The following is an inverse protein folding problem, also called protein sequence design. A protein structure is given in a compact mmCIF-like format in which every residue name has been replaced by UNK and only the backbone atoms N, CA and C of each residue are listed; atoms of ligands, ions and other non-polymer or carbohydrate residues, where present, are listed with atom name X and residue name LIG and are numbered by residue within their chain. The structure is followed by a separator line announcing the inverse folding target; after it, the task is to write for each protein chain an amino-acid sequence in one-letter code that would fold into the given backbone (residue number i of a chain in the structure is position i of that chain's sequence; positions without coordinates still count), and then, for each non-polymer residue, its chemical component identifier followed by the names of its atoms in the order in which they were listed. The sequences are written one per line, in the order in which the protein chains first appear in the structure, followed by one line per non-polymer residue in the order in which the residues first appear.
data_IF_934916491841
#
_entry.id   IF_934916491841
#
_cell.length_a   1.000
_cell.length_b   1.000
_cell.length_c   1.000
_cell.angle_alpha   90.00
_cell.angle_beta   90.00
_cell.angle_gamma   90.00
#
_symmetry.space_group_name_H-M   'P 1'
#
loop_
_entity.id
_entity.type
_entity.pdbx_description
1 polymer ?
#
# COMPACT_ATOMS: atom_id res chain seq x y z
N UNK A 1 13.39 4.74 10.60
CA UNK A 1 15.06 3.88 10.69
C UNK A 1 15.33 4.39 9.43
N UNK A 2 16.28 5.50 9.58
CA UNK A 2 17.14 5.56 8.32
C UNK A 2 18.53 4.43 7.94
N UNK A 3 18.46 3.88 6.71
CA UNK A 3 19.23 2.94 6.58
C UNK A 3 20.41 3.28 6.73
N UNK A 4 21.71 3.12 7.29
CA UNK A 4 23.19 3.90 6.98
C UNK A 4 23.68 3.67 5.61
N UNK A 5 24.21 4.61 4.73
CA UNK A 5 25.00 3.98 3.38
C UNK A 5 25.52 2.84 3.08
N UNK A 6 25.69 2.20 4.13
CA UNK A 6 26.84 0.96 4.12
C UNK A 6 25.77 -0.71 4.02
N UNK A 7 24.33 -0.16 4.42
CA UNK A 7 23.67 -1.44 4.78
C UNK A 7 22.80 -1.31 3.08
N UNK A 8 23.31 -0.82 2.10
CA UNK A 8 22.84 -0.99 0.76
C UNK A 8 23.33 -1.99 0.07
N UNK A 9 22.56 -2.97 -0.18
CA UNK A 9 22.84 -3.87 -1.24
C UNK A 9 22.81 -3.10 -2.74
N UNK A 10 24.22 -3.43 -3.27
CA UNK A 10 24.21 -2.84 -4.51
C UNK A 10 23.14 -3.46 -6.07
N UNK A 11 22.72 -2.96 -6.76
CA UNK A 11 21.56 -3.25 -7.97
C UNK A 11 21.68 -4.50 -8.49
N UNK A 12 23.43 -4.59 -8.72
CA UNK A 12 23.91 -5.76 -9.48
C UNK A 12 23.62 -7.05 -8.52
N UNK A 13 23.88 -6.87 -7.43
CA UNK A 13 24.09 -8.09 -6.54
C UNK A 13 22.60 -8.48 -6.15
N UNK A 14 21.62 -7.47 -6.51
CA UNK A 14 20.07 -8.11 -6.31
C UNK A 14 19.51 -8.68 -7.48
N UNK A 15 20.23 -8.43 -8.85
CA UNK A 15 19.74 -9.24 -10.23
C UNK A 15 20.69 -10.03 -10.37
N UNK A 16 22.08 -10.22 -9.74
CA UNK A 16 22.38 -11.77 -9.83
C UNK A 16 21.73 -12.94 -8.95
N UNK A 17 21.28 -12.24 -7.60
CA UNK A 17 20.41 -13.39 -6.96
C UNK A 17 19.05 -13.33 -7.62
N UNK A 18 18.81 -12.49 -8.20
CA UNK A 18 16.89 -13.00 -8.47
C UNK A 18 16.98 -13.60 -9.38
N UNK A 19 18.51 -13.82 -10.62
CA UNK A 19 18.47 -14.36 -11.76
C UNK A 19 19.22 -16.16 -10.93
N UNK A 20 19.57 -16.48 -10.16
CA UNK A 20 20.10 -17.40 -9.46
C UNK A 20 18.47 -18.41 -8.58
N UNK A 21 17.43 -17.28 -8.48
CA UNK A 21 16.12 -17.75 -7.78
C UNK A 21 15.46 -18.07 -9.05
N UNK A 22 15.31 -17.89 -10.38
CA UNK A 22 14.44 -18.20 -11.36
C UNK A 22 13.29 -18.79 -11.25
N UNK A 23 13.79 -20.20 -10.81
CA UNK A 23 12.61 -21.26 -10.87
C UNK A 23 12.38 -21.55 -9.48
N UNK A 24 12.47 -20.35 -8.41
CA UNK A 24 11.86 -20.74 -7.14
C UNK A 24 10.78 -19.03 -7.04
N UNK A 25 10.78 -18.15 -7.43
CA UNK A 25 10.21 -16.72 -7.42
C UNK A 25 9.49 -16.58 -8.00
N UNK A 26 8.24 -15.99 -8.14
CA UNK A 26 7.03 -16.05 -9.01
C UNK A 26 7.24 -14.40 -9.20
N UNK A 27 7.71 -13.62 -8.73
CA UNK A 27 7.63 -12.60 -8.93
C UNK A 27 8.60 -11.54 -7.78
N UNK A 28 8.80 -10.01 -7.70
CA UNK A 28 9.09 -9.26 -6.78
C UNK A 28 8.27 -8.00 -5.98
N UNK A 29 7.66 -8.10 -4.78
CA UNK A 29 7.83 -6.64 -4.48
C UNK A 29 8.43 -6.11 -4.00
N UNK A 30 8.44 -4.84 -4.54
CA UNK A 30 8.86 -3.55 -4.18
C UNK A 30 8.30 -2.43 -3.14
N UNK A 31 8.67 -2.80 -2.10
CA UNK A 31 7.95 -1.59 -1.09
C UNK A 31 8.83 -1.02 0.26
N UNK A 32 8.85 -0.46 0.94
CA UNK A 32 9.47 0.36 1.68
C UNK A 32 9.49 1.67 1.87
N UNK A 33 9.13 2.22 2.60
CA UNK A 33 9.60 3.65 2.83
C UNK A 33 8.25 4.32 2.06
N UNK A 34 8.45 5.40 0.78
CA UNK A 34 7.52 5.32 -0.59
C UNK A 34 8.19 5.10 -1.90
N UNK A 35 8.04 4.04 -2.34
CA UNK A 35 8.99 3.40 -3.62
C UNK A 35 8.83 4.56 -4.52
N UNK A 36 7.58 4.92 -4.91
CA UNK A 36 7.31 6.08 -6.00
C UNK A 36 7.91 7.91 -5.61
N UNK A 37 9.08 7.53 -4.91
CA UNK A 37 10.31 8.78 -4.58
C UNK A 37 11.51 8.26 -4.98
N UNK A 38 11.57 7.33 -5.66
CA UNK A 38 13.02 6.82 -6.09
C UNK A 38 12.77 7.15 -7.57
N UNK A 39 13.73 7.94 -7.93
CA UNK A 39 14.05 8.61 -9.19
C UNK A 39 14.63 7.03 -10.24
N UNK A 40 15.11 6.19 -10.16
CA UNK A 40 15.52 4.70 -10.41
C UNK A 40 13.90 3.39 -10.47
N UNK A 41 13.06 3.62 -9.92
CA UNK A 41 12.09 3.00 -9.66
C UNK A 41 11.38 2.14 -10.55
N UNK A 42 11.28 3.13 -11.69
CA UNK A 42 10.74 2.96 -13.24
C UNK A 42 11.91 1.89 -13.55
N UNK A 43 12.80 2.26 -13.76
CA UNK A 43 13.89 1.30 -14.64
C UNK A 43 14.02 -0.06 -13.69
N UNK A 44 14.28 0.27 -12.59
CA UNK A 44 14.36 -1.02 -11.65
C UNK A 44 13.34 -2.05 -12.19
N UNK A 45 12.34 -1.77 -11.96
CA UNK A 45 10.66 -2.68 -11.76
C UNK A 45 10.79 -3.34 -13.01
N UNK A 46 11.19 -2.23 -14.42
CA UNK A 46 10.98 -2.76 -16.06
C UNK A 46 12.29 -3.90 -16.20
N UNK A 47 13.45 -3.66 -15.19
CA UNK A 47 14.26 -4.64 -15.39
C UNK A 47 13.96 -5.89 -14.90
N UNK A 48 13.30 -5.70 -13.86
CA UNK A 48 12.39 -7.11 -13.07
C UNK A 48 11.80 -7.64 -14.05
N UNK A 49 10.91 -7.00 -14.59
CA UNK A 49 9.80 -7.67 -15.66
C UNK A 49 10.39 -8.23 -16.82
N UNK A 50 11.41 -7.54 -17.88
CA UNK A 50 12.26 -8.00 -18.64
C UNK A 50 12.88 -9.14 -18.28
N UNK A 51 13.29 -9.61 -16.73
CA UNK A 51 13.65 -11.05 -16.62
C UNK A 51 12.45 -11.83 -16.32
N UNK A 52 11.35 -11.37 -16.19
CA UNK A 52 10.32 -12.79 -16.31
C UNK A 52 9.40 -12.75 -15.10
N UNK A 53 9.88 -12.14 -14.02
CA UNK A 53 9.27 -11.64 -12.80
C UNK A 53 7.63 -10.72 -13.13
N UNK A 54 6.86 -11.63 -11.98
CA UNK A 54 5.80 -10.66 -11.54
C UNK A 54 6.18 -9.60 -10.54
N UNK A 55 5.55 -8.10 -11.34
CA UNK A 55 6.16 -7.16 -9.91
C UNK A 55 5.15 -6.48 -9.39
N UNK A 56 5.11 -6.32 -8.03
CA UNK A 56 4.21 -5.80 -7.05
C UNK A 56 4.97 -4.82 -6.64
N UNK A 57 3.69 -3.54 -6.26
CA UNK A 57 4.18 -2.24 -5.69
C UNK A 57 3.19 -1.79 -4.89
N UNK A 58 4.30 -1.96 -3.67
CA UNK A 58 3.75 -1.42 -2.07
C UNK A 58 3.50 0.09 -2.68
N UNK A 59 2.55 1.04 -2.37
CA UNK A 59 3.01 2.49 -2.54
C UNK A 59 2.06 3.26 -1.20
N UNK A 60 1.99 4.62 -0.80
CA UNK A 60 1.30 5.29 0.01
C UNK A 60 0.47 6.09 -1.13
N UNK A 61 0.23 6.05 -2.08
CA UNK A 61 -0.36 6.60 -3.65
C UNK A 61 -0.09 8.08 -3.55
N UNK A 62 1.40 8.50 -3.53
CA UNK A 62 1.71 9.78 -3.44
C UNK A 62 2.27 10.14 -4.99
N UNK A 63 2.57 9.65 -5.61
CA UNK A 63 2.71 9.50 -7.12
C UNK A 63 1.85 8.64 -7.66
N UNK A 64 1.02 9.32 -8.41
CA UNK A 64 -0.30 8.68 -9.19
C UNK A 64 0.42 8.32 -10.69
N UNK A 65 1.40 9.58 -11.10
CA UNK A 65 1.76 9.72 -12.31
C UNK A 65 2.88 8.68 -12.58
N UNK A 66 3.74 8.34 -11.61
CA UNK A 66 4.77 6.76 -11.78
C UNK A 66 3.91 6.05 -12.07
N UNK A 67 2.99 5.41 -11.01
CA UNK A 67 2.28 4.31 -11.18
C UNK A 67 1.39 4.10 -11.95
N UNK A 68 0.72 5.06 -13.00
CA UNK A 68 -0.13 4.93 -14.16
C UNK A 68 1.27 4.63 -15.37
N UNK A 69 2.14 4.89 -15.16
CA UNK A 69 2.94 5.26 -16.43
C UNK A 69 3.42 3.64 -16.32
N UNK A 70 3.65 2.96 -15.05
CA UNK A 70 4.10 1.44 -14.89
C UNK A 70 2.88 0.59 -15.54
N UNK A 71 1.73 0.84 -14.92
CA UNK A 71 0.52 -0.06 -15.35
C UNK A 71 0.08 0.42 -16.83
N UNK A 72 0.34 1.35 -17.39
CA UNK A 72 0.10 1.58 -18.88
C UNK A 72 1.04 1.28 -19.86
N UNK A 73 2.29 0.44 -19.24
CA UNK A 73 3.95 0.53 -19.87
C UNK A 73 3.74 -1.18 -19.58
N UNK A 74 2.82 -1.69 -18.85
CA UNK A 74 2.47 -3.34 -18.73
C UNK A 74 3.95 -3.75 -17.67
N UNK A 75 4.39 -2.56 -16.71
CA UNK A 75 5.14 -3.13 -15.62
C UNK A 75 4.77 -3.49 -14.46
N UNK A 76 3.66 -3.40 -14.05
CA UNK A 76 3.20 -3.68 -12.39
C UNK A 76 2.36 -4.70 -13.24
N UNK A 77 2.21 -5.86 -12.11
CA UNK A 77 1.28 -6.81 -12.58
C UNK A 77 0.48 -6.61 -11.01
N UNK A 78 0.62 -5.85 -9.99
CA UNK A 78 -0.28 -5.75 -8.89
C UNK A 78 0.20 -4.55 -8.10
N UNK A 79 -0.77 -3.57 -8.20
CA UNK A 79 -0.29 -2.96 -6.89
C UNK A 79 -1.39 -2.69 -5.46
N UNK A 80 -0.55 -2.35 -4.65
CA UNK A 80 -1.21 -2.11 -3.15
C UNK A 80 -1.64 -0.86 -2.68
N UNK A 81 -2.07 -0.48 -2.54
CA UNK A 81 -2.66 1.24 -1.92
C UNK A 81 -2.74 1.24 -0.77
N UNK A 82 -1.76 1.69 0.46
CA UNK A 82 -2.26 2.52 1.85
C UNK A 82 -3.53 3.57 1.73
N UNK A 83 -5.05 2.62 2.14
CA UNK A 83 -5.77 4.10 2.53
C UNK A 83 -5.80 3.94 3.86
N UNK A 84 -4.99 4.93 4.72
CA UNK A 84 -4.98 5.25 5.55
C UNK A 84 -5.78 5.95 6.62
N UNK A 85 -6.61 6.78 6.02
CA UNK A 85 -8.12 7.18 6.28
C UNK A 85 -9.19 7.67 4.99
N UNK A 86 -10.11 7.92 5.60
CA UNK A 86 -11.33 8.53 4.65
C UNK A 86 -10.83 10.01 4.28
N UNK A 87 -10.61 10.45 3.31
CA UNK A 87 -9.96 11.98 2.96
C UNK A 87 -9.86 12.98 3.76
N UNK A 88 -11.65 13.27 4.34
CA UNK A 88 -11.19 14.50 4.87
C UNK A 88 -11.03 14.63 6.59
N UNK A 89 -10.01 13.26 7.00
CA UNK A 89 -9.55 12.49 8.30
C UNK A 89 -8.21 12.52 8.00
N UNK A 90 -7.92 12.30 6.97
CA UNK A 90 -6.43 11.81 6.45
C UNK A 90 -5.14 12.07 7.13
N UNK A 91 -5.44 13.25 7.48
CA UNK A 91 -4.13 14.32 8.42
C UNK A 91 -3.93 13.17 9.89
N UNK A 92 -4.85 13.04 9.89
CA UNK A 92 -5.02 12.29 11.53
C UNK A 92 -4.23 11.11 11.26
N UNK A 93 -4.11 10.01 10.43
CA UNK A 93 -3.18 8.94 10.20
C UNK A 93 -1.99 9.53 9.47
N UNK A 94 -1.39 10.53 9.02
CA UNK A 94 -0.10 11.47 8.96
C UNK A 94 0.48 12.20 9.67
N UNK A 95 -0.06 12.71 10.71
CA UNK A 95 0.08 13.73 11.47
C UNK A 95 0.58 15.04 11.18
N UNK A 96 0.10 15.36 9.40
CA UNK A 96 0.13 16.76 8.64
C UNK A 96 -0.75 16.97 8.29
N UNK A 97 -1.15 18.39 7.67
CA UNK A 97 -2.45 18.36 6.42
C UNK A 97 -1.75 18.40 5.34
N UNK A 98 -2.09 17.43 4.60
CA UNK A 98 -1.96 17.60 2.83
C UNK A 98 -2.12 18.51 1.79
N UNK A 99 -1.40 18.41 0.65
CA UNK A 99 -2.17 19.62 0.25
C UNK A 99 -3.25 19.43 -0.44
N UNK A 100 -4.23 19.97 -1.55
CA UNK A 100 -5.69 19.77 -2.02
C UNK A 100 -4.86 19.10 -3.73
N UNK A 101 -3.45 19.29 -4.07
CA UNK A 101 -2.79 18.69 -5.41
C UNK A 101 -2.85 17.37 -4.92
N UNK A 102 -2.50 17.10 -3.29
CA UNK A 102 -2.16 15.23 -3.15
C UNK A 102 -3.24 15.15 -2.98
N UNK A 103 -4.66 15.55 -2.36
CA UNK A 103 -5.98 14.68 -2.38
C UNK A 103 -6.35 14.27 -3.59
N UNK A 104 -6.17 15.36 -4.39
CA UNK A 104 -6.49 14.98 -6.00
C UNK A 104 -6.22 14.53 -6.46
N UNK A 105 -4.49 14.21 -6.47
CA UNK A 105 -3.80 13.05 -7.15
C UNK A 105 -4.12 11.59 -6.38
N UNK A 106 -4.48 11.61 -5.32
CA UNK A 106 -4.60 10.40 -4.55
C UNK A 106 -5.87 10.06 -4.76
N UNK A 107 -7.00 10.71 -4.69
CA UNK A 107 -8.63 10.17 -5.38
C UNK A 107 -8.43 9.46 -6.72
N UNK A 108 -7.80 10.43 -7.66
CA UNK A 108 -7.23 10.05 -9.09
C UNK A 108 -6.67 8.71 -9.10
N UNK A 109 -5.67 8.50 -8.19
CA UNK A 109 -5.23 7.37 -8.49
C UNK A 109 -6.12 5.82 -8.09
N UNK A 110 -6.95 6.09 -6.74
CA UNK A 110 -7.98 5.55 -6.30
C UNK A 110 -9.02 4.87 -7.31
N UNK A 111 -9.47 5.79 -8.03
CA UNK A 111 -10.46 5.61 -9.46
C UNK A 111 -9.91 4.96 -10.23
N UNK A 112 -8.68 5.35 -10.78
CA UNK A 112 -7.53 4.83 -11.29
C UNK A 112 -7.66 3.30 -11.10
N UNK A 113 -7.38 2.38 -10.19
CA UNK A 113 -7.28 1.11 -10.07
C UNK A 113 -8.62 0.64 -10.19
N UNK A 114 -9.73 1.34 -9.53
CA UNK A 114 -11.13 0.66 -9.57
C UNK A 114 -11.63 0.52 -11.02
N UNK A 115 -10.94 1.35 -11.69
CA UNK A 115 -11.49 0.44 -13.27
C UNK A 115 -10.66 -0.41 -13.54
N UNK A 116 -9.97 -1.29 -13.06
CA UNK A 116 -9.42 -2.36 -13.13
C UNK A 116 -8.18 -2.76 -13.94
N UNK A 117 -7.47 -1.62 -14.70
CA UNK A 117 -6.21 -1.51 -15.56
C UNK A 117 -5.38 -2.23 -14.81
N UNK A 118 -5.09 -2.93 -13.43
CA UNK A 118 -3.94 -3.90 -13.24
C UNK A 118 -4.89 -4.98 -11.86
N UNK A 119 -3.96 -5.69 -11.69
CA UNK A 119 -5.08 -5.77 -9.98
C UNK A 119 -4.11 -5.81 -9.04
N UNK A 120 -5.49 -5.36 -8.04
CA UNK A 120 -4.81 -4.40 -7.07
C UNK A 120 -5.70 -5.03 -5.80
N UNK A 121 -4.98 -4.17 -4.96
CA UNK A 121 -5.45 -4.34 -3.65
C UNK A 121 -5.46 -2.77 -2.80
N UNK A 122 -6.52 -2.46 -1.73
CA UNK A 122 -6.24 -1.36 -0.59
C UNK A 122 -5.96 -1.90 0.45
N UNK A 123 -5.23 -1.74 1.26
CA UNK A 123 -4.82 -1.49 2.43
C UNK A 123 -5.06 -1.09 3.74
N UNK A 124 -5.12 -1.03 5.02
CA UNK A 124 -5.70 0.24 6.13
C UNK A 124 -4.82 -0.77 7.22
N UNK A 125 -3.99 -0.19 8.23
CA UNK A 125 -3.84 -0.50 9.03
C UNK A 125 -4.43 0.17 9.99
N UNK A 126 -5.23 -0.67 11.08
CA UNK A 126 -6.23 0.34 11.76
C UNK A 126 -5.62 -0.30 13.29
N UNK A 127 -5.71 1.23 13.82
CA UNK A 127 -5.50 1.54 15.21
C UNK A 127 -6.60 2.05 16.15
N UNK A 128 -6.27 1.57 17.54
CA UNK A 128 -7.55 2.28 18.40
C UNK A 128 -7.69 3.49 18.60
N UNK A 129 -6.72 4.30 18.41
CA UNK A 129 -6.47 5.66 18.72
C UNK A 129 -6.82 6.35 17.58
N UNK A 130 -7.16 5.78 16.42
CA UNK A 130 -7.24 6.31 15.30
C UNK A 130 -8.57 6.15 14.52
N UNK A 131 -8.72 4.76 14.47
CA UNK A 131 -10.02 4.57 13.84
C UNK A 131 -11.40 4.07 14.24
N UNK A 132 -12.33 4.40 14.28
CA UNK A 132 -13.45 4.35 14.84
C UNK A 132 -14.29 3.06 13.95
N UNK A 133 -15.52 2.47 14.05
CA UNK A 133 -16.22 1.67 12.93
C UNK A 133 -16.62 2.67 12.27
N UNK A 134 -17.34 4.09 12.41
CA UNK A 134 -18.02 5.11 11.56
C UNK A 134 -16.47 5.47 10.42
N UNK A 135 -15.13 5.31 10.83
CA UNK A 135 -14.13 5.91 10.12
C UNK A 135 -13.93 4.43 9.25
N UNK A 136 -14.06 3.33 9.43
CA UNK A 136 -13.92 2.41 8.91
C UNK A 136 -15.16 2.46 7.92
N UNK A 137 -16.20 2.39 7.96
CA UNK A 137 -17.65 2.64 6.97
C UNK A 137 -17.30 3.62 6.12
N UNK A 138 -16.45 5.02 6.67
CA UNK A 138 -16.34 6.42 5.78
C UNK A 138 -15.00 5.48 4.32
N UNK A 139 -14.34 5.09 4.98
CA UNK A 139 -13.20 4.45 4.34
C UNK A 139 -13.77 3.53 2.77
N UNK A 140 -15.06 2.52 3.60
CA UNK A 140 -15.13 1.83 2.94
C UNK A 140 -15.91 1.92 1.78
N UNK A 141 -16.72 3.08 2.32
CA UNK A 141 -17.44 3.63 1.32
C UNK A 141 -17.09 4.37 0.32
N UNK A 142 -15.44 5.10 0.23
CA UNK A 142 -14.39 5.97 -0.49
C UNK A 142 -14.25 4.77 -1.93
N UNK A 143 -13.81 3.82 -1.15
CA UNK A 143 -13.34 2.85 -2.55
C UNK A 143 -14.59 1.53 -2.53
N UNK A 144 -15.40 2.04 -2.51
CA UNK A 144 -17.03 1.12 -2.52
C UNK A 144 -16.76 0.88 -4.12
N UNK A 145 -17.34 -0.85 -4.49
CA UNK A 145 -16.81 -1.14 -5.54
C UNK A 145 -15.76 -1.80 -5.67
N UNK A 146 -14.20 -1.85 -5.01
CA UNK A 146 -13.51 -2.79 -5.25
C UNK A 146 -12.96 -3.76 -5.24
N UNK A 147 -12.40 -4.51 -5.69
CA UNK A 147 -12.15 -5.25 -5.64
C UNK A 147 -11.80 -6.79 -4.24
N UNK A 148 -10.37 -5.93 -4.06
CA UNK A 148 -10.04 -6.30 -2.66
C UNK A 148 -9.52 -5.08 -1.54
N UNK A 149 -9.51 -5.35 -0.12
CA UNK A 149 -9.63 -4.62 0.64
C UNK A 149 -9.35 -5.24 1.72
N UNK A 150 -8.04 -4.78 2.36
CA UNK A 150 -7.80 -5.43 3.84
C UNK A 150 -7.33 -4.90 5.05
N UNK A 151 -7.77 -5.03 6.15
CA UNK A 151 -7.75 -4.82 7.35
C UNK A 151 -6.99 -4.98 7.96
N UNK A 152 -5.34 -4.60 8.36
CA UNK A 152 -4.19 -4.73 9.03
C UNK A 152 -3.95 -4.44 10.80
N UNK A 153 -4.28 -5.11 11.19
CA UNK A 153 -4.39 -4.77 12.81
C UNK A 153 -2.91 -4.30 13.26
N UNK A 154 -2.92 -2.76 13.70
CA UNK A 154 -1.69 -2.89 14.43
C UNK A 154 -0.91 -3.32 15.39
N UNK A 155 0.23 -3.67 14.99
CA UNK A 155 1.25 -4.56 15.86
C UNK A 155 1.93 -3.54 16.81
N UNK A 156 1.86 -3.23 17.62
CA UNK A 156 3.10 -2.62 18.72
C UNK A 156 3.92 -2.80 18.55
N UNK A 157 5.40 -2.16 19.27
CA UNK A 157 6.86 -2.40 19.36
C UNK A 157 7.89 -1.61 18.23
N UNK A 158 7.31 -1.38 17.35
CA UNK A 158 8.37 -0.59 16.15
C UNK A 158 7.93 0.60 15.65
N UNK A 159 7.90 1.34 16.68
CA UNK A 159 6.75 2.43 16.79
C UNK A 159 8.59 3.84 16.35
N UNK A 160 8.16 4.83 15.90
CA UNK A 160 9.51 5.86 15.82
C UNK A 160 9.28 6.17 16.78
N UNK A 161 8.24 6.25 17.80
CA UNK A 161 8.42 7.13 19.43
C UNK A 161 8.61 5.83 20.10
N UNK A 162 9.06 5.32 21.11
CA UNK A 162 9.46 4.14 21.84
C UNK A 162 8.37 3.79 22.96
N UNK A 163 8.00 5.16 23.24
CA UNK A 163 6.90 5.06 24.51
C UNK A 163 5.48 5.15 24.11
N UNK A 164 5.42 5.15 22.66
CA UNK A 164 3.99 5.28 21.73
C UNK A 164 2.99 3.79 22.30
N UNK A 165 2.50 3.96 23.40
CA UNK A 165 1.65 3.02 23.89
C UNK A 165 0.40 2.76 23.02
N UNK A 166 0.70 2.53 21.70
CA UNK A 166 -0.90 2.52 20.74
C UNK A 166 -1.69 1.20 20.91
N UNK A 167 -2.76 0.94 21.41
CA UNK A 167 -3.49 0.05 21.19
C UNK A 167 -3.92 -0.96 20.06
N UNK A 168 -3.98 -2.23 19.92
CA UNK A 168 -4.38 -3.00 18.52
C UNK A 168 -5.87 -3.09 18.84
N UNK A 169 -6.90 -3.48 18.11
CA UNK A 169 -8.01 -4.06 18.11
C UNK A 169 -8.09 -5.50 18.53
N UNK A 170 -9.08 -6.37 19.05
CA UNK A 170 -9.22 -7.49 19.21
C UNK A 170 -9.92 -7.85 17.75
N UNK A 171 -9.69 -9.49 17.89
CA UNK A 171 -10.36 -10.14 16.87
C UNK A 171 -11.80 -9.72 16.33
N UNK A 172 -12.90 -9.39 17.55
CA UNK A 172 -14.34 -9.45 17.56
C UNK A 172 -14.40 -8.27 16.98
N UNK A 173 -13.45 -6.75 17.16
CA UNK A 173 -13.99 -5.87 16.75
C UNK A 173 -13.32 -5.53 15.64
N UNK A 174 -12.70 -6.54 14.99
CA UNK A 174 -11.71 -6.39 13.35
C UNK A 174 -12.85 -7.73 12.65
N UNK A 175 -13.82 -8.31 13.02
CA UNK A 175 -14.74 -9.11 12.90
C UNK A 175 -15.89 -7.92 12.39
N UNK A 176 -16.26 -7.07 13.20
CA UNK A 176 -17.36 -6.17 13.01
C UNK A 176 -17.31 -5.30 11.91
N UNK A 177 -15.76 -4.61 12.07
CA UNK A 177 -15.16 -3.98 10.78
C UNK A 177 -15.21 -4.44 9.17
N UNK A 178 -14.79 -6.01 9.28
CA UNK A 178 -15.39 -6.47 8.12
C UNK A 178 -16.02 -6.85 7.54
N UNK A 179 -17.17 -6.58 8.22
CA UNK A 179 -19.00 -6.95 8.20
C UNK A 179 -19.06 -5.05 7.46
N UNK A 180 -18.84 -4.45 8.41
CA UNK A 180 -18.72 -2.57 7.93
C UNK A 180 -18.60 -2.53 6.51
N UNK A 181 -17.43 -3.37 6.22
CA UNK A 181 -16.59 -2.66 5.08
C UNK A 181 -17.59 -3.67 3.66
N UNK A 182 -17.63 -4.92 4.34
CA UNK A 182 -18.05 -5.66 2.98
C UNK A 182 -19.42 -5.32 2.59
N UNK A 183 -20.48 -4.47 2.76
CA UNK A 183 -21.28 -3.97 2.42
C UNK A 183 -21.24 -2.90 1.23
N UNK A 184 -19.35 -2.63 0.78
CA UNK A 184 -19.00 -1.69 -0.22
C UNK A 184 -18.32 -1.94 -0.81
N UNK A 185 -17.18 -3.06 -0.28
CA UNK A 185 -16.27 -3.74 -1.20
C UNK A 185 -16.73 -5.24 -1.48
N UNK A 186 -16.36 -5.84 -2.62
CA UNK A 186 -16.51 -7.08 -3.07
C UNK A 186 -15.50 -8.35 -2.37
N UNK A 187 -14.68 -8.07 -1.87
CA UNK A 187 -13.80 -8.76 -1.06
C UNK A 187 -13.07 -8.07 -0.36
N UNK A 188 -13.52 -8.23 1.11
CA UNK A 188 -12.61 -7.98 2.61
C UNK A 188 -12.11 -9.32 3.69
N UNK A 189 -10.54 -8.90 3.74
CA UNK A 189 -9.87 -9.77 4.60
C UNK A 189 -8.85 -9.25 5.73
N UNK A 190 -8.27 -9.64 6.83
CA UNK A 190 -8.17 -9.14 7.99
C UNK A 190 -6.79 -10.18 7.46
N UNK A 191 -5.58 -9.68 7.87
CA UNK A 191 -4.23 -9.40 8.21
C UNK A 191 -3.68 -9.76 8.99
N UNK A 192 -3.14 -9.88 10.08
CA UNK A 192 -2.77 -10.24 11.13
C UNK A 192 -1.34 -10.23 10.98
#
# INVERSE_FOLDING_TARGET
MMLLQNDMIPEENFFTFLESRKWFLDGVSISGGEPTLQSGLYDFAKKVKEMGFAVKLDTNGRDRQIVRRMVDDGILDYVAVDLKHALPSYYKAVGIEQTKEFYHSYEKLLQFLLEGNVDYEYRSTVAKWLHTADDIEAMAYYIRGAKNYYLQNYVGGNTLDPDFGGESFTDDELFEFQKIASKYVKNIGIRN
#
